data_IF_109043115829
#
_entry.id   IF_109043115829
#
_cell.length_a   1.000
_cell.length_b   1.000
_cell.length_c   1.000
_cell.angle_alpha   90.00
_cell.angle_beta   90.00
_cell.angle_gamma   90.00
#
_symmetry.space_group_name_H-M   'P 1'
#
loop_
_entity.id
_entity.type
_entity.pdbx_description
1 polymer ?
#
# COMPACT_ATOMS: atom_id res chain seq x y z
N UNK A 1 -9.11 40.59 -52.38
CA UNK A 1 -10.02 41.84 -51.74
C UNK A 1 -10.12 40.50 -50.38
N UNK A 2 -9.76 40.55 -49.34
CA UNK A 2 -9.39 41.16 -48.22
C UNK A 2 -10.63 40.84 -47.36
N UNK A 3 -10.88 40.30 -46.23
CA UNK A 3 -10.29 40.65 -44.50
C UNK A 3 -10.62 39.67 -43.85
N UNK A 4 -9.05 38.99 -42.92
CA UNK A 4 -8.91 38.72 -41.74
C UNK A 4 -10.23 38.79 -40.96
N UNK A 5 -9.77 38.47 -39.64
CA UNK A 5 -10.58 37.97 -38.70
C UNK A 5 -10.17 36.83 -38.20
N UNK A 6 -8.67 37.05 -36.97
CA UNK A 6 -8.36 35.96 -35.75
C UNK A 6 -9.39 36.37 -34.59
N UNK A 7 -10.12 35.57 -34.13
CA UNK A 7 -10.29 35.54 -32.49
C UNK A 7 -9.75 35.43 -31.38
N UNK A 8 -9.75 36.39 -30.35
CA UNK A 8 -8.51 36.61 -29.49
C UNK A 8 -8.19 35.76 -28.49
N UNK A 9 -7.44 35.20 -27.75
CA UNK A 9 -6.30 34.76 -26.82
C UNK A 9 -7.00 35.01 -25.50
N UNK A 10 -7.83 34.00 -25.10
CA UNK A 10 -8.26 34.31 -23.44
C UNK A 10 -6.99 33.21 -22.84
N UNK A 11 -6.29 33.70 -22.20
CA UNK A 11 -5.53 32.64 -21.09
C UNK A 11 -6.38 33.07 -19.73
N UNK A 12 -6.65 31.58 -18.95
CA UNK A 12 -6.98 31.64 -18.36
C UNK A 12 -6.44 30.40 -17.65
N UNK A 13 -5.45 30.17 -16.52
CA UNK A 13 -4.73 29.79 -15.98
C UNK A 13 -5.61 28.86 -14.92
N UNK A 14 -5.77 27.49 -14.91
CA UNK A 14 -6.66 26.83 -14.20
C UNK A 14 -5.56 26.64 -12.94
N UNK A 15 -5.96 26.41 -11.67
CA UNK A 15 -5.11 26.36 -10.46
C UNK A 15 -4.93 24.85 -10.85
N UNK A 16 -3.73 24.20 -10.72
CA UNK A 16 -3.08 23.04 -10.26
C UNK A 16 -3.41 22.67 -8.98
N UNK A 17 -4.64 21.71 -9.29
CA UNK A 17 -4.71 20.50 -7.58
C UNK A 17 -3.35 19.51 -7.34
N UNK A 18 -2.90 20.24 -6.88
CA UNK A 18 -1.84 19.27 -5.95
C UNK A 18 -2.20 17.79 -5.96
N UNK A 19 -1.58 16.96 -5.99
CA UNK A 19 -2.05 15.28 -5.70
C UNK A 19 -2.06 14.98 -4.04
N UNK A 20 -3.13 15.25 -3.68
CA UNK A 20 -3.02 14.91 -2.22
C UNK A 20 -2.18 13.78 -1.73
N UNK A 21 -1.43 13.62 -0.87
CA UNK A 21 -1.25 12.49 -0.18
C UNK A 21 -1.65 11.51 0.85
N UNK A 22 -2.10 10.31 -0.29
CA UNK A 22 -2.12 9.07 0.80
C UNK A 22 -1.99 8.85 1.89
N UNK A 23 -2.75 8.73 2.98
CA UNK A 23 -3.19 8.67 4.30
C UNK A 23 -3.65 7.75 4.44
N UNK A 24 -2.71 6.39 4.84
CA UNK A 24 -3.71 5.11 5.47
C UNK A 24 -3.56 5.05 6.74
N UNK A 25 -3.22 3.91 7.33
CA UNK A 25 -2.51 3.47 8.72
C UNK A 25 -1.65 4.33 8.83
N UNK A 26 -1.62 5.54 10.15
CA UNK A 26 -0.48 6.07 10.28
C UNK A 26 0.09 5.73 12.00
N UNK A 27 0.93 5.89 12.44
CA UNK A 27 2.14 6.12 13.72
C UNK A 27 1.33 6.97 14.65
N UNK A 28 0.46 6.68 15.77
CA UNK A 28 0.02 7.44 16.66
C UNK A 28 0.93 8.49 17.41
N UNK A 29 2.35 8.32 16.85
CA UNK A 29 3.25 9.23 17.40
C UNK A 29 3.31 10.56 17.03
N UNK A 30 3.49 11.55 17.85
CA UNK A 30 3.42 12.96 18.27
C UNK A 30 3.76 13.77 17.19
N UNK A 31 2.38 14.66 16.77
CA UNK A 31 2.19 15.62 16.71
C UNK A 31 1.24 16.90 17.42
N UNK A 32 1.30 17.62 17.84
CA UNK A 32 0.22 18.22 18.53
C UNK A 32 -0.77 19.06 17.85
N UNK A 33 -1.49 18.16 17.72
CA UNK A 33 -2.93 19.01 16.88
C UNK A 33 -3.24 20.16 17.99
N UNK A 34 -3.25 21.27 16.83
CA UNK A 34 -4.60 22.56 17.45
C UNK A 34 -5.84 22.49 16.90
N UNK A 35 -6.76 22.18 18.29
CA UNK A 35 -8.17 22.40 17.81
C UNK A 35 -9.33 21.34 17.63
N UNK A 36 -8.81 20.39 18.23
CA UNK A 36 -9.82 19.02 17.98
C UNK A 36 -10.41 19.19 19.00
N UNK A 37 -11.33 19.24 20.11
CA UNK A 37 -12.33 19.25 21.02
C UNK A 37 -11.69 17.56 21.76
N UNK A 38 -11.22 17.51 23.13
CA UNK A 38 -10.28 16.38 24.09
C UNK A 38 -10.77 15.00 24.05
N UNK A 39 -12.40 14.89 23.65
CA UNK A 39 -13.34 14.26 23.86
C UNK A 39 -13.25 12.62 23.15
N UNK A 40 -12.38 12.77 22.31
CA UNK A 40 -12.23 11.44 20.98
C UNK A 40 -11.11 10.77 21.01
N UNK A 41 -10.14 11.06 21.82
CA UNK A 41 -8.79 10.59 20.66
C UNK A 41 -8.62 9.16 22.98
N UNK A 42 -8.04 7.95 22.41
CA UNK A 42 -7.72 7.72 23.36
C UNK A 42 -5.97 8.07 23.94
N UNK A 43 -6.26 8.52 25.28
CA UNK A 43 -4.78 9.07 25.53
C UNK A 43 -3.64 7.97 25.73
N UNK A 44 -2.10 7.82 25.15
CA UNK A 44 -1.51 7.45 25.07
C UNK A 44 -1.08 6.54 26.17
N UNK A 45 -1.02 7.15 27.12
CA UNK A 45 -1.03 6.53 28.77
C UNK A 45 -1.75 5.54 28.78
N UNK A 46 -2.89 5.85 28.33
CA UNK A 46 -4.28 4.71 28.72
C UNK A 46 -3.95 3.43 27.80
N UNK A 47 -3.31 3.99 26.78
CA UNK A 47 -2.98 2.25 25.67
C UNK A 47 -1.73 1.58 26.38
N UNK A 48 -0.80 2.48 26.72
CA UNK A 48 0.39 2.17 27.26
C UNK A 48 0.07 0.90 28.49
N UNK A 49 -0.92 1.15 29.28
CA UNK A 49 -1.63 0.50 30.42
C UNK A 49 -2.30 -1.01 30.16
N UNK A 50 -2.87 -0.85 29.02
CA UNK A 50 -3.38 -2.14 28.35
C UNK A 50 -2.91 -3.32 28.13
N UNK A 51 -1.13 -3.39 28.27
CA UNK A 51 -0.28 -4.36 27.83
C UNK A 51 0.43 -5.09 28.79
N UNK A 52 -0.09 -6.01 29.48
CA UNK A 52 0.84 -6.43 30.49
C UNK A 52 2.04 -7.43 29.87
N UNK A 53 3.01 -6.74 28.72
CA UNK A 53 4.08 -7.79 29.27
C UNK A 53 5.40 -7.73 30.05
N UNK A 54 6.13 -8.55 30.19
CA UNK A 54 7.03 -8.91 30.96
C UNK A 54 7.59 -7.43 31.46
N UNK A 55 7.63 -6.87 32.77
CA UNK A 55 8.36 -5.73 33.03
C UNK A 55 9.82 -6.15 33.17
N UNK A 56 10.77 -5.87 32.21
CA UNK A 56 11.66 -6.36 32.66
C UNK A 56 12.47 -4.62 33.04
N UNK A 57 12.53 -5.04 34.58
CA UNK A 57 13.57 -3.79 35.39
C UNK A 57 15.32 -4.21 35.43
N UNK A 58 15.86 -3.38 34.82
CA UNK A 58 17.22 -3.05 34.49
C UNK A 58 17.45 -1.75 34.19
N UNK A 59 17.92 -0.50 34.68
CA UNK A 59 18.19 0.47 33.81
C UNK A 59 18.95 0.00 32.96
N UNK A 60 18.79 0.54 31.87
CA UNK A 60 19.20 0.94 30.58
C UNK A 60 19.07 1.40 29.50
N UNK A 61 20.04 2.26 29.75
CA UNK A 61 19.99 3.14 28.69
C UNK A 61 19.01 3.74 27.72
N UNK A 62 18.55 5.01 27.90
CA UNK A 62 17.69 4.92 27.03
C UNK A 62 17.82 4.84 25.39
N UNK A 63 16.85 4.10 24.88
CA UNK A 63 17.52 3.86 23.27
C UNK A 63 16.88 4.89 22.48
N UNK A 64 17.79 5.03 21.05
CA UNK A 64 17.65 5.88 20.40
C UNK A 64 16.63 6.02 19.40
N UNK A 65 15.46 7.02 19.44
CA UNK A 65 14.63 6.60 18.48
C UNK A 65 15.14 7.72 16.85
N UNK A 66 15.51 7.09 15.83
CA UNK A 66 15.97 7.36 14.76
C UNK A 66 14.43 7.73 13.78
N UNK A 67 14.25 8.98 13.65
CA UNK A 67 12.87 9.28 12.57
C UNK A 67 13.47 9.43 11.13
N UNK A 68 13.10 9.04 9.57
CA UNK A 68 13.50 9.58 8.27
C UNK A 68 12.23 9.72 7.46
N UNK A 69 12.01 10.77 6.57
CA UNK A 69 10.75 10.65 5.74
C UNK A 69 11.29 11.21 4.60
N UNK A 70 11.02 10.56 3.66
CA UNK A 70 10.63 11.51 2.04
C UNK A 70 9.40 10.68 1.18
N UNK A 71 9.35 11.67 0.25
CA UNK A 71 8.15 11.69 -0.55
C UNK A 71 9.12 10.22 -2.04
N UNK A 72 8.01 9.11 -2.29
CA UNK A 72 8.40 8.33 -3.33
C UNK A 72 7.27 7.34 -3.66
N UNK A 73 7.02 7.53 -4.96
CA UNK A 73 6.09 6.55 -5.27
C UNK A 73 4.90 7.29 -5.40
N UNK A 74 4.83 8.57 -5.04
CA UNK A 74 3.68 9.96 -5.11
C UNK A 74 2.90 9.59 -3.45
N UNK A 75 3.68 8.91 -2.90
CA UNK A 75 3.62 9.06 -1.33
C UNK A 75 4.57 9.40 -0.44
N UNK A 76 3.86 9.66 0.59
CA UNK A 76 5.37 9.54 2.09
C UNK A 76 5.94 8.22 2.17
N UNK A 77 7.22 8.05 2.50
CA UNK A 77 8.10 6.95 2.69
C UNK A 77 8.48 7.07 4.42
N UNK A 78 8.15 6.67 5.39
CA UNK A 78 8.96 6.89 6.58
C UNK A 78 9.81 5.71 7.27
N UNK A 79 10.63 6.02 7.66
CA UNK A 79 11.39 4.81 9.21
C UNK A 79 11.09 5.58 10.22
N UNK A 80 10.45 4.81 11.33
CA UNK A 80 10.70 4.37 12.92
C UNK A 80 12.17 3.47 12.64
N UNK A 81 13.06 4.17 13.37
CA UNK A 81 14.17 2.76 14.02
C UNK A 81 14.03 3.20 15.37
N UNK A 82 13.98 2.17 16.34
CA UNK A 82 14.85 1.97 17.57
C UNK A 82 15.99 1.60 17.95
N UNK A 83 17.56 1.98 17.90
CA UNK A 83 18.55 1.51 18.18
C UNK A 83 18.62 1.66 19.85
N UNK A 84 19.19 0.59 20.28
CA UNK A 84 19.92 0.43 21.41
C UNK A 84 21.29 0.78 21.28
N UNK A 85 21.99 0.95 23.21
CA UNK A 85 23.07 1.50 23.26
C UNK A 85 23.95 0.68 22.24
N UNK A 86 24.10 -0.73 22.27
CA UNK A 86 24.68 -1.32 21.79
C UNK A 86 24.75 -1.81 20.06
N UNK A 87 23.96 -1.27 19.96
CA UNK A 87 23.95 -0.75 18.25
C UNK A 87 24.90 0.06 17.68
N UNK A 88 25.78 -0.40 16.20
CA UNK A 88 26.91 0.36 16.02
C UNK A 88 26.65 1.99 15.28
N UNK A 89 27.01 2.57 15.88
CA UNK A 89 27.30 4.37 15.14
C UNK A 89 26.53 4.31 13.66
N UNK A 90 25.88 4.84 13.07
CA UNK A 90 25.44 5.23 11.95
C UNK A 90 24.32 3.76 11.13
N UNK A 91 23.64 2.79 12.35
CA UNK A 91 23.40 1.88 11.75
C UNK A 91 21.73 2.59 11.34
N UNK A 92 20.87 3.25 11.83
CA UNK A 92 19.92 3.76 11.53
C UNK A 92 19.46 4.52 9.85
N UNK A 93 21.46 5.35 9.79
CA UNK A 93 21.50 5.88 8.85
C UNK A 93 21.26 5.15 7.39
N UNK A 94 22.43 3.68 7.89
CA UNK A 94 22.45 2.44 6.65
C UNK A 94 21.26 1.72 6.53
N UNK A 95 20.24 1.92 7.35
CA UNK A 95 19.17 1.33 7.29
C UNK A 95 18.04 2.24 6.19
N UNK A 96 17.87 3.72 6.70
CA UNK A 96 17.19 4.39 6.09
C UNK A 96 17.91 4.16 4.17
N UNK A 97 18.81 4.57 4.12
CA UNK A 97 19.65 4.48 3.04
C UNK A 97 19.47 3.18 1.93
N UNK A 98 19.17 2.14 2.25
CA UNK A 98 19.09 0.99 1.83
C UNK A 98 17.43 0.41 1.61
N UNK A 99 16.92 1.00 2.38
CA UNK A 99 15.27 1.04 2.31
C UNK A 99 14.66 2.47 1.33
N UNK A 100 15.39 3.51 1.13
CA UNK A 100 15.29 4.53 0.25
C UNK A 100 15.73 4.19 -1.25
N UNK A 101 16.82 3.37 -1.60
CA UNK A 101 17.38 2.64 -2.67
C UNK A 101 16.73 1.90 -3.35
N UNK A 102 16.15 0.93 -2.37
CA UNK A 102 15.22 -0.30 -2.68
C UNK A 102 13.63 0.16 -3.57
N UNK A 103 12.90 1.59 -2.62
CA UNK A 103 12.00 2.16 -3.21
C UNK A 103 12.16 2.89 -4.71
N UNK A 104 13.42 3.33 -4.55
CA UNK A 104 13.38 4.29 -5.83
C UNK A 104 14.02 2.95 -7.09
N UNK A 105 14.00 1.88 -6.39
CA UNK A 105 14.87 0.96 -7.73
C UNK A 105 13.60 0.38 -8.43
N UNK A 106 12.51 0.01 -6.80
CA UNK A 106 11.39 0.01 -7.06
C UNK A 106 9.90 0.39 -8.17
N UNK A 107 10.33 2.17 -7.95
CA UNK A 107 9.32 2.88 -8.42
C UNK A 107 9.78 3.08 -9.99
N UNK A 108 11.51 2.82 -10.37
CA UNK A 108 11.70 2.41 -12.10
C UNK A 108 11.57 1.39 -12.71
N UNK A 109 11.08 0.47 -12.13
CA UNK A 109 10.71 -0.68 -12.34
C UNK A 109 9.49 -0.82 -12.79
N UNK A 110 8.69 -0.38 -11.65
CA UNK A 110 7.33 -0.48 -11.78
C UNK A 110 5.67 0.44 -12.08
N UNK A 111 6.55 1.50 -11.93
CA UNK A 111 5.49 2.58 -11.95
C UNK A 111 5.08 3.02 -13.59
N UNK A 112 4.16 3.33 -13.58
CA UNK A 112 3.16 3.60 -14.95
C UNK A 112 3.14 5.36 -15.11
N UNK A 113 3.85 6.27 -13.90
CA UNK A 113 3.89 7.35 -13.64
C UNK A 113 5.05 8.10 -14.37
N UNK A 114 6.11 7.12 -14.95
CA UNK A 114 7.48 7.31 -14.98
C UNK A 114 7.49 7.00 -16.67
N UNK A 115 8.12 7.45 -17.56
CA UNK A 115 8.27 7.17 -18.95
C UNK A 115 9.13 5.85 -19.45
N UNK A 116 10.21 6.53 -18.56
CA UNK A 116 11.71 5.59 -18.82
C UNK A 116 11.03 4.17 -17.82
N UNK A 117 10.10 4.13 -16.96
CA UNK A 117 10.12 2.95 -16.40
C UNK A 117 10.10 1.98 -17.35
N UNK A 118 10.50 0.50 -16.79
CA UNK A 118 10.59 -0.71 -16.93
C UNK A 118 9.28 -1.44 -17.22
N UNK A 119 7.94 -1.18 -16.67
CA UNK A 119 7.00 -1.45 -16.78
C UNK A 119 6.10 -0.58 -17.95
N UNK A 120 6.64 0.56 -18.06
CA UNK A 120 6.01 1.04 -19.91
C UNK A 120 6.58 1.00 -20.77
N UNK A 121 8.10 0.24 -20.99
CA UNK A 121 8.73 -0.26 -22.18
C UNK A 121 8.04 -1.94 -21.95
N UNK A 122 7.87 -2.56 -20.81
CA UNK A 122 7.34 -3.91 -21.51
C UNK A 122 5.80 -4.15 -21.74
N UNK A 123 4.50 -2.87 -21.19
CA UNK A 123 3.10 -3.00 -21.60
C UNK A 123 3.29 -1.96 -23.23
N UNK A 124 3.96 -1.46 -23.75
CA UNK A 124 4.57 -0.67 -25.03
C UNK A 124 4.40 -2.21 -26.11
N UNK A 125 4.76 -3.48 -25.24
CA UNK A 125 5.26 -4.45 -26.54
C UNK A 125 3.86 -5.94 -26.34
N UNK A 126 2.84 -5.55 -25.45
CA UNK A 126 1.42 -6.05 -24.67
C UNK A 126 0.91 -6.59 -26.36
N UNK A 127 0.07 -7.45 -26.22
CA UNK A 127 -0.25 -7.90 -27.72
C UNK A 127 0.79 -8.85 -29.37
N UNK A 128 1.33 -8.15 -28.76
CA UNK A 128 2.67 -8.31 -29.72
C UNK A 128 3.58 -9.96 -30.29
N UNK A 129 3.16 -11.08 -28.65
CA UNK A 129 3.30 -12.14 -28.81
C UNK A 129 4.95 -12.01 -28.59
N UNK A 130 5.92 -10.87 -28.80
CA UNK A 130 7.34 -10.61 -28.23
C UNK A 130 7.48 -10.99 -27.13
N UNK A 131 8.85 -12.16 -26.92
CA UNK A 131 9.06 -11.76 -25.55
C UNK A 131 10.49 -11.18 -25.18
N UNK A 132 9.80 -10.45 -24.13
CA UNK A 132 10.91 -8.88 -23.85
C UNK A 132 11.57 -9.72 -22.58
N UNK A 133 12.99 -9.28 -22.53
CA UNK A 133 13.80 -9.50 -21.36
C UNK A 133 13.75 -8.02 -20.36
N UNK A 134 13.41 -8.51 -18.93
CA UNK A 134 13.22 -7.05 -18.22
C UNK A 134 14.09 -7.49 -16.88
N UNK A 135 14.30 -6.54 -16.52
CA UNK A 135 15.25 -6.66 -15.17
C UNK A 135 14.17 -7.27 -13.85
N UNK A 136 15.51 -8.16 -12.85
CA UNK A 136 14.69 -8.88 -12.32
C UNK A 136 13.44 -8.40 -11.16
N UNK A 137 13.63 -7.19 -10.72
CA UNK A 137 12.30 -6.70 -9.73
C UNK A 137 11.20 -7.07 -10.68
N UNK A 138 11.43 -6.67 -11.69
CA UNK A 138 9.85 -6.26 -13.14
C UNK A 138 9.65 -7.67 -12.73
N UNK A 139 10.22 -8.89 -13.58
CA UNK A 139 10.00 -10.49 -13.61
C UNK A 139 9.11 -10.37 -12.55
N UNK A 140 10.15 -10.62 -11.47
CA UNK A 140 9.19 -10.87 -10.11
C UNK A 140 8.09 -9.96 -9.66
N UNK A 141 8.00 -9.04 -9.75
CA UNK A 141 6.49 -7.99 -9.58
C UNK A 141 5.76 -8.60 -10.30
N UNK A 142 5.76 -9.18 -11.87
CA UNK A 142 5.05 -9.36 -12.96
C UNK A 142 4.46 -11.13 -12.53
N UNK A 143 5.33 -11.69 -11.54
CA UNK A 143 5.67 -13.34 -11.79
C UNK A 143 4.35 -13.10 -10.30
N UNK A 144 4.51 -12.08 -9.51
CA UNK A 144 3.51 -12.25 -8.32
C UNK A 144 2.28 -11.68 -8.12
N UNK A 145 2.19 -10.67 -9.49
CA UNK A 145 0.55 -10.28 -9.92
C UNK A 145 -0.47 -11.19 -10.59
N UNK A 146 0.29 -12.09 -11.38
CA UNK A 146 -0.33 -13.43 -12.30
C UNK A 146 -0.34 -14.43 -10.99
N UNK A 147 0.42 -14.45 -9.89
CA UNK A 147 0.08 -15.16 -8.87
C UNK A 147 -1.05 -15.18 -7.90
N UNK A 148 -1.16 -13.98 -7.88
CA UNK A 148 -2.33 -12.77 -7.21
C UNK A 148 -3.69 -12.90 -8.02
N UNK A 149 -3.44 -12.47 -9.09
CA UNK A 149 -4.90 -12.93 -9.96
C UNK A 149 -4.85 -14.26 -9.86
N UNK A 150 -4.20 -15.60 -9.91
CA UNK A 150 -4.94 -17.19 -9.31
C UNK A 150 -5.39 -17.18 -8.42
N UNK A 151 -4.25 -17.06 -7.55
CA UNK A 151 -5.39 -16.86 -6.07
C UNK A 151 -6.27 -16.35 -5.40
N UNK A 152 -6.11 -15.01 -5.89
CA UNK A 152 -7.93 -14.25 -5.72
C UNK A 152 -9.03 -14.45 -6.54
N UNK A 153 -9.11 -16.13 -7.46
CA UNK A 153 -9.83 -16.27 -8.10
C UNK A 153 -9.86 -14.92 -9.85
N UNK A 154 -9.31 -13.98 -9.89
CA UNK A 154 -9.38 -12.88 -10.99
C UNK A 154 -9.89 -11.64 -9.61
N UNK A 155 -10.28 -11.82 -8.83
CA UNK A 155 -10.79 -10.34 -8.14
C UNK A 155 -9.69 -9.28 -7.87
N UNK A 156 -8.24 -9.33 -7.71
CA UNK A 156 -7.68 -8.85 -8.14
C UNK A 156 -6.64 -9.57 -9.42
N UNK A 157 -6.48 -8.25 -10.23
CA UNK A 157 -6.52 -7.97 -11.81
C UNK A 157 -5.50 -7.43 -12.33
N UNK A 158 -4.02 -7.07 -12.82
CA UNK A 158 -3.50 -6.08 -13.32
C UNK A 158 -3.34 -5.74 -14.69
N UNK A 159 -4.27 -6.65 -15.39
CA UNK A 159 -4.92 -6.00 -16.87
C UNK A 159 -5.73 -4.94 -16.69
N UNK A 160 -6.10 -4.02 -15.61
CA UNK A 160 -6.75 -2.95 -15.72
C UNK A 160 -6.46 -1.25 -15.75
N UNK A 161 -4.95 -1.84 -16.61
CA UNK A 161 -4.09 -0.92 -17.13
C UNK A 161 -4.84 0.29 -18.21
N UNK A 162 -5.49 -0.86 -19.69
CA UNK A 162 -6.30 0.36 -20.37
C UNK A 162 -7.46 0.82 -19.79
N UNK A 163 -7.98 -0.03 -18.71
CA UNK A 163 -9.50 0.93 -18.25
C UNK A 163 -9.30 2.53 -17.41
N UNK A 164 -8.01 1.94 -16.54
CA UNK A 164 -7.25 3.26 -15.77
C UNK A 164 -7.21 3.89 -17.19
N UNK A 165 -6.73 4.09 -18.45
CA UNK A 165 -6.49 4.41 -18.96
C UNK A 165 -7.87 5.52 -19.87
N UNK A 166 -8.93 4.77 -20.10
CA UNK A 166 -9.70 4.88 -20.69
C UNK A 166 -10.93 5.80 -19.97
N UNK A 167 -10.52 5.39 -18.15
CA UNK A 167 -11.33 6.54 -17.31
C UNK A 167 -10.37 7.69 -17.43
N UNK A 168 -9.40 8.11 -17.82
CA UNK A 168 -8.68 9.31 -17.48
C UNK A 168 -7.58 9.40 -16.33
N UNK A 169 -7.37 7.98 -15.89
CA UNK A 169 -6.37 8.24 -14.93
C UNK A 169 -5.38 9.56 -14.78
N UNK A 170 -5.10 10.00 -14.05
CA UNK A 170 -4.19 11.43 -14.29
C UNK A 170 -2.82 10.71 -14.41
N UNK A 171 -1.55 11.56 -14.40
CA UNK A 171 -0.42 11.16 -14.56
C UNK A 171 0.53 10.06 -15.29
N UNK A 172 -0.61 9.28 -15.38
CA UNK A 172 0.35 8.24 -15.92
C UNK A 172 0.69 8.47 -17.32
N UNK A 173 1.39 7.41 -17.91
CA UNK A 173 2.19 6.71 -19.27
C UNK A 173 0.88 5.94 -20.08
N UNK A 174 0.19 6.94 -20.79
CA UNK A 174 -1.20 5.87 -21.24
C UNK A 174 -0.53 4.56 -21.96
N UNK A 175 -1.40 3.53 -21.99
CA UNK A 175 -0.61 2.20 -22.58
C UNK A 175 -1.67 2.04 -24.08
N UNK A 176 -0.51 1.93 -25.16
CA UNK A 176 -1.04 1.91 -26.26
C UNK A 176 -1.18 0.10 -26.64
N UNK A 177 -2.24 -0.15 -26.85
CA UNK A 177 -2.81 -1.15 -27.23
C UNK A 177 -4.01 -1.49 -28.56
N UNK A 178 -3.82 -1.88 -29.53
CA UNK A 178 -4.85 -2.63 -30.08
C UNK A 178 -5.70 -3.89 -29.35
N UNK A 179 -5.28 -4.10 -28.55
CA UNK A 179 -5.44 -5.97 -28.32
C UNK A 179 -6.30 -5.60 -26.69
N UNK A 180 -7.09 -4.10 -26.09
CA UNK A 180 -7.40 -4.20 -24.91
C UNK A 180 -8.79 -5.54 -25.04
N UNK A 181 -9.43 -5.93 -24.94
CA UNK A 181 -10.21 -6.84 -24.48
C UNK A 181 -11.34 -5.86 -24.01
N UNK A 182 -12.49 -6.15 -24.34
CA UNK A 182 -13.28 -5.85 -23.90
C UNK A 182 -13.71 -5.65 -22.28
N UNK A 183 -14.05 -4.63 -21.54
CA UNK A 183 -14.70 -5.34 -20.03
C UNK A 183 -15.97 -6.49 -20.66
N UNK A 184 -15.64 -7.65 -19.62
CA UNK A 184 -16.62 -8.77 -20.13
C UNK A 184 -15.91 -9.34 -20.28
N UNK A 185 -15.32 -9.46 -21.38
CA UNK A 185 -14.43 -10.49 -22.08
C UNK A 185 -13.11 -11.10 -21.80
N UNK A 186 -12.53 -10.45 -20.55
CA UNK A 186 -11.20 -10.89 -19.57
C UNK A 186 -11.48 -12.23 -19.19
N UNK A 187 -11.88 -13.23 -19.80
CA UNK A 187 -12.09 -14.49 -18.92
C UNK A 187 -10.74 -15.02 -18.64
N UNK A 188 -10.71 -16.32 -17.44
CA UNK A 188 -9.78 -17.11 -17.14
C UNK A 188 -8.31 -16.99 -18.26
N UNK A 189 -8.81 -16.35 -19.17
CA UNK A 189 -7.08 -17.03 -20.06
C UNK A 189 -5.92 -16.12 -19.10
N UNK A 190 -4.88 -17.30 -19.36
CA UNK A 190 -3.30 -16.67 -19.27
C UNK A 190 -3.21 -15.25 -20.26
N UNK A 191 -2.81 -14.56 -19.44
CA UNK A 191 -2.53 -13.19 -20.20
C UNK A 191 -0.85 -13.04 -20.43
N UNK A 192 0.08 -14.33 -19.46
CA UNK A 192 0.97 -14.04 -19.31
C UNK A 192 1.56 -15.34 -19.70
N UNK A 193 3.16 -14.99 -20.31
CA UNK A 193 3.88 -15.83 -20.43
C UNK A 193 5.15 -15.87 -19.39
N UNK A 194 5.52 -16.63 -19.25
CA UNK A 194 6.83 -16.45 -18.63
C UNK A 194 7.92 -17.38 -18.91
N UNK A 195 9.61 -16.76 -19.54
CA UNK A 195 10.48 -17.62 -19.76
C UNK A 195 11.71 -17.61 -18.13
N UNK A 196 11.48 -18.44 -17.33
CA UNK A 196 12.49 -17.88 -15.98
C UNK A 196 13.98 -17.81 -16.21
N UNK A 197 14.23 -18.62 -16.96
CA UNK A 197 15.70 -19.17 -17.24
C UNK A 197 16.63 -17.68 -17.71
N UNK A 198 15.19 -17.00 -18.63
CA UNK A 198 15.83 -15.81 -19.21
C UNK A 198 15.38 -14.40 -18.76
N UNK A 199 14.07 -14.59 -18.07
CA UNK A 199 13.59 -13.22 -17.17
C UNK A 199 13.04 -12.35 -18.69
N UNK A 200 12.28 -13.71 -19.30
CA UNK A 200 11.47 -13.06 -20.61
C UNK A 200 9.93 -12.90 -20.15
N UNK A 201 9.14 -12.05 -20.94
CA UNK A 201 8.05 -12.00 -20.50
C UNK A 201 7.16 -11.62 -21.82
N UNK A 202 6.10 -12.62 -22.18
CA UNK A 202 5.09 -12.27 -23.12
C UNK A 202 3.64 -12.05 -22.44
N UNK A 203 2.86 -10.54 -22.64
CA UNK A 203 1.84 -9.60 -22.41
C UNK A 203 0.97 -9.93 -23.67
N UNK A 204 -0.27 -10.64 -22.91
CA UNK A 204 -1.39 -10.57 -23.93
C UNK A 204 -2.25 -9.19 -23.95
N UNK A 205 -1.97 -8.56 -23.31
CA UNK A 205 -2.73 -7.07 -22.61
C UNK A 205 -1.80 -6.51 -21.77
N UNK A 206 -1.65 -4.78 -21.47
CA UNK A 206 -0.79 -4.15 -20.79
C UNK A 206 -1.50 -4.76 -19.67
N UNK A 207 -0.76 -4.00 -18.23
CA UNK A 207 -0.78 -4.24 -16.78
C UNK A 207 -0.70 -3.33 -16.33
N UNK A 208 -1.59 -2.70 -15.10
CA UNK A 208 -1.33 -2.41 -13.79
C UNK A 208 -0.69 -3.02 -12.65
N UNK A 209 0.43 -2.21 -12.15
CA UNK A 209 0.73 -3.37 -11.06
C UNK A 209 0.93 -2.04 -9.68
N UNK A 210 0.30 -0.80 -9.91
CA UNK A 210 -0.12 -0.13 -8.51
C UNK A 210 -1.35 -0.59 -7.62
N UNK A 211 -1.60 -1.57 -7.83
CA UNK A 211 -2.42 -3.01 -7.00
C UNK A 211 -1.47 -3.61 -5.91
N UNK A 212 -0.21 -3.69 -6.24
CA UNK A 212 0.87 -4.62 -5.79
C UNK A 212 2.13 -3.70 -5.65
N UNK A 213 2.34 -2.80 -6.29
CA UNK A 213 3.50 -1.65 -6.43
C UNK A 213 4.01 -1.41 -5.04
N UNK A 214 3.22 -0.76 -3.88
CA UNK A 214 4.06 -0.48 -2.84
C UNK A 214 3.91 -1.27 -2.12
N UNK A 215 3.58 -2.81 -1.81
CA UNK A 215 3.84 -3.59 -1.16
C UNK A 215 4.44 -4.61 -1.48
N UNK A 216 4.86 -4.60 -2.74
CA UNK A 216 6.28 -5.24 -2.83
C UNK A 216 7.32 -4.12 -2.79
N UNK A 217 7.38 -3.16 -3.29
CA UNK A 217 8.24 -2.29 -2.33
C UNK A 217 8.57 -1.87 -0.76
N UNK A 218 7.80 -1.84 -0.42
CA UNK A 218 7.60 -2.53 1.50
C UNK A 218 8.33 -3.89 1.65
N UNK A 219 8.06 -4.52 0.95
CA UNK A 219 8.39 -6.29 1.18
C UNK A 219 9.82 -6.19 0.73
N UNK A 220 10.65 -5.86 -0.36
CA UNK A 220 11.69 -5.56 -1.01
C UNK A 220 12.62 -4.17 0.10
N UNK A 221 12.32 -3.60 0.45
CA UNK A 221 13.21 -2.68 1.21
C UNK A 221 13.38 -3.05 2.89
N UNK A 222 12.44 -3.30 3.12
CA UNK A 222 12.11 -4.79 4.69
C UNK A 222 13.19 -5.70 4.55
N UNK A 223 13.10 -6.33 3.88
CA UNK A 223 14.04 -7.45 3.76
C UNK A 223 15.60 -6.78 3.64
N UNK A 224 15.78 -5.60 2.75
CA UNK A 224 16.85 -5.01 3.28
C UNK A 224 17.10 -4.20 3.79
N UNK A 225 16.41 -3.76 4.55
CA UNK A 225 16.47 -3.37 6.35
C UNK A 225 17.04 -4.41 7.04
N UNK A 226 16.55 -5.82 7.47
CA UNK A 226 16.83 -7.05 7.92
C UNK A 226 18.12 -7.08 7.62
N UNK A 227 18.15 -7.47 6.32
CA UNK A 227 19.73 -7.78 6.16
C UNK A 227 20.98 -6.82 5.97
N UNK A 228 20.95 -5.30 6.44
CA UNK A 228 21.88 -4.47 6.82
C UNK A 228 21.69 -4.61 8.57
N UNK A 229 20.38 -4.25 9.02
CA UNK A 229 20.80 -4.28 10.29
C UNK A 229 21.43 -5.79 10.78
N UNK A 230 21.14 -6.95 10.44
CA UNK A 230 22.05 -8.06 11.19
C UNK A 230 23.14 -8.06 10.39
N UNK A 231 23.78 -7.58 9.26
CA UNK A 231 25.27 -7.54 9.19
C UNK A 231 26.21 -6.15 9.38
N UNK A 232 25.48 -5.21 9.98
CA UNK A 232 26.12 -3.81 10.21
C UNK A 232 26.28 -4.65 12.35
N UNK A 233 25.14 -5.41 12.95
CA UNK A 233 25.45 -5.76 14.09
C UNK A 233 26.84 -6.81 14.58
N UNK A 234 26.93 -7.76 13.34
CA UNK A 234 27.71 -8.49 13.12
C UNK A 234 27.29 -9.92 13.91
N UNK A 235 27.25 -11.17 13.35
CA UNK A 235 27.01 -12.63 14.14
C UNK A 235 27.00 -11.87 16.12
N UNK A 236 25.89 -12.02 16.54
CA UNK A 236 25.52 -12.44 17.64
C UNK A 236 26.36 -13.54 18.22
N UNK A 237 26.52 -13.75 19.08
CA UNK A 237 27.75 -14.64 19.83
C UNK A 237 27.02 -16.34 19.83
N UNK A 238 27.96 -17.04 19.00
CA UNK A 238 27.15 -18.69 18.90
C UNK A 238 26.14 -18.98 19.92
N UNK A 239 25.04 -19.17 19.54
CA UNK A 239 23.76 -19.00 20.01
C UNK A 239 22.62 -18.88 20.36
N UNK A 240 22.62 -17.26 20.02
CA UNK A 240 21.31 -16.20 19.79
C UNK A 240 20.88 -16.54 18.83
N UNK A 241 19.52 -16.16 18.88
CA UNK A 241 18.89 -15.91 17.48
C UNK A 241 19.29 -14.49 17.32
N UNK A 242 19.35 -14.41 15.93
CA UNK A 242 19.11 -12.71 15.61
C UNK A 242 17.78 -12.20 15.62
N UNK A 243 17.80 -11.08 16.91
CA UNK A 243 16.85 -10.42 17.13
C UNK A 243 16.18 -9.46 15.73
N UNK A 244 15.21 -8.94 15.86
CA UNK A 244 14.90 -8.50 14.76
C UNK A 244 14.98 -6.92 15.14
N UNK A 245 14.78 -5.56 14.01
CA UNK A 245 14.84 -4.39 14.40
C UNK A 245 13.71 -4.26 14.75
N UNK A 246 13.67 -3.19 15.81
CA UNK A 246 12.70 -2.64 16.79
C UNK A 246 11.95 -1.30 15.61
N UNK A 247 11.33 -1.63 14.69
CA UNK A 247 11.29 -0.77 13.38
C UNK A 247 9.90 -0.67 12.82
N UNK A 248 9.10 0.57 12.46
CA UNK A 248 8.19 0.76 11.78
C UNK A 248 8.71 1.33 10.11
N UNK A 249 8.38 0.47 9.11
CA UNK A 249 8.32 1.10 7.87
C UNK A 249 7.03 1.47 7.54
N UNK A 250 6.53 2.85 6.57
CA UNK A 250 5.09 2.73 6.05
C UNK A 250 5.39 3.77 4.71
N UNK A 251 4.81 3.63 3.77
CA UNK A 251 4.55 4.09 2.75
C UNK A 251 2.94 4.62 2.16
N UNK A 252 2.88 5.51 2.25
CA UNK A 252 1.43 6.00 1.84
C UNK A 252 0.21 5.16 2.57
N UNK A 253 0.91 4.64 3.61
CA UNK A 253 -0.62 4.08 4.73
C UNK A 253 -0.33 2.85 4.37
N UNK A 254 0.19 2.15 3.74
CA UNK A 254 1.08 0.98 4.18
C UNK A 254 1.81 0.77 4.54
N UNK A 255 1.89 -0.09 5.81
CA UNK A 255 3.18 -0.26 6.44
C UNK A 255 3.87 -2.05 6.82
N UNK A 256 4.57 -1.88 7.76
CA UNK A 256 5.27 -3.21 7.82
C UNK A 256 6.21 -2.93 9.34
N UNK A 257 5.47 -3.39 10.37
CA UNK A 257 6.60 -3.51 11.35
C UNK A 257 6.70 -4.67 11.73
N UNK A 258 7.94 -4.62 13.12
CA UNK A 258 8.42 -5.43 13.75
C UNK A 258 9.08 -4.87 15.28
N UNK A 259 9.38 -5.87 16.45
CA UNK A 259 9.93 -5.30 17.49
C UNK A 259 8.88 -5.19 18.29
N UNK A 260 9.95 -3.97 19.48
CA UNK A 260 9.37 -3.01 19.80
C UNK A 260 9.46 -1.45 19.88
N UNK A 261 8.18 -0.66 20.21
CA UNK A 261 7.74 0.79 19.78
C UNK A 261 8.56 1.01 20.89
N UNK A 262 8.87 2.71 20.58
CA UNK A 262 9.94 3.37 21.23
C UNK A 262 9.64 3.61 22.83
N UNK A 263 8.39 3.43 22.85
CA UNK A 263 8.19 3.46 24.51
C UNK A 263 7.95 2.44 25.15
N UNK A 264 8.02 1.21 24.01
CA UNK A 264 8.21 -0.32 24.82
C UNK A 264 6.86 -0.75 24.27
N UNK A 265 6.96 -2.04 24.35
CA UNK A 265 5.48 -2.71 23.56
C UNK A 265 5.18 -2.83 22.46
N UNK A 266 4.59 -3.16 21.99
CA UNK A 266 3.80 -3.27 20.67
C UNK A 266 4.03 -1.99 19.68
N UNK A 267 3.88 -2.28 18.57
CA UNK A 267 3.53 -1.22 17.80
C UNK A 267 2.43 -1.06 17.14
N UNK A 268 1.23 -0.07 17.62
CA UNK A 268 0.26 0.72 17.58
C UNK A 268 0.18 1.57 16.53
N UNK A 269 -0.50 1.42 15.58
CA UNK A 269 -1.27 2.15 14.82
C UNK A 269 -2.87 2.56 14.86
N UNK A 270 -3.14 3.78 13.93
CA UNK A 270 -4.66 4.28 14.01
C UNK A 270 -4.71 3.67 12.62
N UNK A 271 -6.36 2.96 12.59
CA UNK A 271 -7.22 3.03 11.08
C UNK A 271 -7.64 4.56 11.14
N UNK A 272 -7.29 5.01 10.03
CA UNK A 272 -8.09 7.04 9.80
C UNK A 272 -9.55 6.34 9.29
N UNK A 273 -10.46 7.03 9.54
CA UNK A 273 -11.56 7.63 8.82
C UNK A 273 -11.20 7.89 7.72
N UNK A 274 -12.16 7.74 6.82
CA UNK A 274 -11.69 7.87 5.66
C UNK A 274 -13.06 8.84 4.92
N UNK A 275 -13.67 9.37 6.29
CA UNK A 275 -14.53 10.06 5.50
C UNK A 275 -13.40 11.38 5.89
N UNK A 276 -12.84 11.59 5.95
CA UNK A 276 -11.19 12.62 6.42
C UNK A 276 -11.63 13.39 8.07
N UNK A 277 -10.81 13.95 8.20
CA UNK A 277 -10.50 14.95 9.35
C UNK A 277 -8.81 13.80 10.47
N UNK A 278 -8.94 13.79 11.19
CA UNK A 278 -7.11 13.50 12.01
C UNK A 278 -8.18 12.45 12.63
N UNK A 279 -9.34 11.86 12.63
CA UNK A 279 -10.25 10.86 13.06
C UNK A 279 -9.37 9.52 13.61
N UNK A 280 -9.68 8.77 14.48
CA UNK A 280 -9.20 7.03 14.33
C UNK A 280 -10.12 6.44 14.36
N UNK A 281 -10.36 5.14 13.90
CA UNK A 281 -11.51 4.48 13.90
C UNK A 281 -11.17 3.11 14.76
N UNK A 282 -10.28 2.95 14.55
CA UNK A 282 -9.49 2.06 15.60
C UNK A 282 -7.82 2.28 15.81
N UNK A 283 -7.37 2.02 16.59
CA UNK A 283 -5.86 1.46 17.38
C UNK A 283 -5.44 -0.21 17.01
N UNK A 284 -4.42 -0.24 16.69
CA UNK A 284 -4.36 -1.87 16.03
C UNK A 284 -3.36 -1.95 16.20
N UNK A 285 -2.68 -3.82 16.79
CA UNK A 285 -1.46 -4.23 16.75
C UNK A 285 -0.84 -4.34 15.21
N UNK A 286 0.54 -3.49 15.57
CA UNK A 286 1.32 -3.58 14.11
C UNK A 286 2.46 -4.72 13.77
N UNK A 287 2.06 -6.09 13.94
CA UNK A 287 3.27 -7.23 13.93
C UNK A 287 3.00 -7.53 12.39
N UNK A 288 3.80 -7.73 11.68
CA UNK A 288 4.11 -8.02 10.14
C UNK A 288 3.48 -6.75 9.60
N UNK A 289 2.49 -6.92 8.58
CA UNK A 289 2.24 -5.51 7.75
C UNK A 289 0.58 -5.32 7.66
N UNK A 290 0.25 -3.54 7.85
CA UNK A 290 -1.29 -3.23 7.68
C UNK A 290 -1.33 -2.70 6.34
N UNK A 291 -1.91 -3.09 5.40
CA UNK A 291 -2.42 -2.14 4.14
C UNK A 291 -3.87 -1.65 4.10
N UNK A 292 -4.19 -0.45 3.37
CA UNK A 292 -5.07 0.10 3.69
C UNK A 292 -5.41 0.16 1.69
N UNK A 293 -6.80 -0.07 1.85
CA UNK A 293 -7.35 0.35 0.35
C UNK A 293 -8.64 0.90 0.48
N UNK A 294 -8.72 2.80 -0.31
CA UNK A 294 -9.84 3.68 0.62
C UNK A 294 -9.95 4.06 -1.27
N UNK A 295 -11.38 4.41 -1.12
CA UNK A 295 -11.57 5.91 -2.42
C UNK A 295 -11.49 7.20 -2.09
N UNK A 296 -10.90 7.14 -0.80
CA UNK A 296 -10.94 8.32 -0.54
C UNK A 296 -9.55 8.97 -1.20
N UNK A 297 -8.81 9.00 -1.72
CA UNK A 297 -7.87 9.38 -2.18
C UNK A 297 -8.03 8.35 -3.95
N UNK A 298 -6.81 8.40 -5.11
CA UNK A 298 -7.06 8.01 -6.48
C UNK A 298 -8.56 8.19 -6.62
N UNK A 299 -8.75 8.93 -6.35
CA UNK A 299 -10.59 9.65 -7.72
C UNK A 299 -10.17 10.66 -8.27
N UNK A 300 -10.78 10.74 -9.28
CA UNK A 300 -11.07 12.11 -10.45
C UNK A 300 -12.12 12.12 -11.28
N UNK A 301 -12.56 12.60 -11.83
CA UNK A 301 -13.26 13.05 -12.81
C UNK A 301 -13.22 12.38 -14.25
N UNK A 302 -13.86 11.40 -15.04
CA UNK A 302 -13.69 11.00 -15.86
C UNK A 302 -14.16 12.24 -17.06
N UNK A 303 -13.98 11.69 -18.54
CA UNK A 303 -14.45 12.08 -19.64
C UNK A 303 -15.70 12.80 -19.27
N UNK A 304 -16.74 12.33 -19.05
CA UNK A 304 -17.91 12.73 -19.02
C UNK A 304 -18.59 13.07 -17.47
N UNK A 305 -17.40 13.45 -16.96
CA UNK A 305 -17.44 14.72 -15.47
C UNK A 305 -17.66 13.87 -14.43
N UNK A 306 -18.05 12.53 -14.20
CA UNK A 306 -18.24 11.27 -13.79
C UNK A 306 -17.21 10.88 -12.55
N UNK A 307 -17.24 11.27 -11.18
CA UNK A 307 -16.18 10.75 -9.86
C UNK A 307 -16.11 9.63 -10.59
N UNK A 308 -14.82 8.88 -10.93
CA UNK A 308 -14.05 7.63 -10.80
C UNK A 308 -12.92 7.54 -9.61
N UNK A 309 -12.63 5.86 -9.42
CA UNK A 309 -12.09 5.69 -8.46
C UNK A 309 -10.81 5.08 -9.14
N UNK A 310 -9.60 4.67 -8.89
CA UNK A 310 -9.02 4.08 -9.22
C UNK A 310 -8.75 2.18 -9.01
N UNK A 311 -9.80 1.90 -7.85
CA UNK A 311 -10.22 0.79 -7.39
C UNK A 311 -11.34 0.01 -9.04
N UNK A 312 -10.72 -0.89 -9.85
CA UNK A 312 -11.78 -1.10 -10.87
C UNK A 312 -12.21 -2.82 -10.44
N UNK A 313 -13.28 -2.86 -10.88
CA UNK A 313 -13.68 -4.35 -10.97
C UNK A 313 -13.30 -4.66 -12.21
N UNK A 314 -12.11 -5.68 -12.48
CA UNK A 314 -11.85 -6.30 -13.97
C UNK A 314 -12.77 -6.92 -14.56
N UNK A 315 -14.34 -7.04 -13.77
CA UNK A 315 -15.28 -8.08 -14.96
C UNK A 315 -15.75 -7.14 -15.33
N UNK A 316 -15.89 -5.55 -15.24
CA UNK A 316 -16.82 -4.21 -15.88
C UNK A 316 -15.76 -3.43 -16.40
N UNK A 317 -14.36 -3.50 -15.62
CA UNK A 317 -13.41 -2.44 -16.10
C UNK A 317 -13.90 -0.82 -15.96
N UNK A 318 -14.87 -0.96 -14.64
CA UNK A 318 -15.49 0.16 -14.31
C UNK A 318 -15.31 0.01 -12.60
N UNK A 319 -15.26 1.48 -11.74
CA UNK A 319 -15.19 1.32 -10.35
C UNK A 319 -16.08 0.40 -9.78
N UNK A 320 -15.36 -0.21 -9.14
CA UNK A 320 -16.13 -1.74 -8.20
C UNK A 320 -15.90 -1.47 -6.71
N UNK A 321 -16.65 -2.04 -5.90
CA UNK A 321 -16.70 -1.95 -4.47
C UNK A 321 -17.75 -1.88 -3.48
N UNK A 322 -19.00 -2.10 -4.53
CA UNK A 322 -20.24 -1.55 -3.78
C UNK A 322 -20.26 -1.51 -2.84
N UNK A 323 -21.01 -0.05 -2.28
CA UNK A 323 -21.60 0.11 -0.52
C UNK A 323 -20.02 0.18 0.36
N UNK A 324 -18.90 -0.12 -0.48
CA UNK A 324 -17.76 0.70 0.57
C UNK A 324 -17.11 1.68 0.36
N UNK A 325 -16.30 2.13 1.37
CA UNK A 325 -15.17 2.87 1.26
C UNK A 325 -14.14 2.84 1.57
N UNK A 326 -13.43 1.73 2.71
CA UNK A 326 -12.24 1.27 2.88
C UNK A 326 -12.14 0.03 3.39
N UNK A 327 -11.39 -0.53 2.90
CA UNK A 327 -10.77 -1.82 3.61
C UNK A 327 -9.12 -1.98 3.97
N UNK A 328 -9.36 -2.22 5.28
CA UNK A 328 -7.86 -2.36 5.89
C UNK A 328 -7.86 -4.05 6.25
N UNK A 329 -6.04 -4.36 5.74
CA UNK A 329 -6.01 -5.75 6.61
C UNK A 329 -4.52 -5.68 6.95
N UNK A 330 -4.49 -6.61 7.96
CA UNK A 330 -2.93 -7.34 8.77
C UNK A 330 -2.67 -8.64 7.76
N UNK A 331 -1.60 -8.13 7.68
CA UNK A 331 -0.83 -9.80 6.84
C UNK A 331 0.51 -9.81 7.36
N UNK A 332 1.38 -10.98 7.30
CA UNK A 332 2.73 -11.23 7.20
C UNK A 332 3.35 -10.69 6.43
N UNK A 333 3.01 -10.16 5.35
CA UNK A 333 3.62 -10.01 3.93
C UNK A 333 2.66 -9.21 3.47
N UNK A 334 3.40 -7.61 3.26
CA UNK A 334 3.03 -6.58 2.66
C UNK A 334 2.31 -6.57 1.04
N UNK A 335 2.86 -7.04 0.52
CA UNK A 335 2.40 -7.15 -1.13
C UNK A 335 1.49 -8.28 -1.03
N UNK A 336 1.08 -9.24 -0.22
CA UNK A 336 -0.35 -9.55 0.23
C UNK A 336 -1.47 -9.32 0.59
N UNK A 337 -0.64 -8.19 2.02
CA UNK A 337 -1.75 -7.58 2.46
C UNK A 337 -2.60 -6.46 1.53
N UNK A 338 -1.47 -5.72 0.72
CA UNK A 338 -2.43 -4.91 -0.15
C UNK A 338 -2.77 -5.60 -1.35
N UNK A 339 -2.67 -6.91 -1.69
CA UNK A 339 -3.57 -7.75 -2.84
C UNK A 339 -5.02 -7.86 -2.19
N UNK A 340 -4.85 -8.24 -1.05
CA UNK A 340 -5.84 -8.61 -0.01
C UNK A 340 -6.72 -7.73 0.09
N UNK A 341 -6.58 -6.63 0.14
CA UNK A 341 -7.41 -5.24 0.53
C UNK A 341 -7.98 -5.01 -0.62
N UNK A 342 -7.35 -4.92 -2.01
CA UNK A 342 -8.29 -4.90 -3.09
C UNK A 342 -9.35 -6.20 -3.55
N UNK A 343 -8.72 -7.28 -3.10
CA UNK A 343 -9.55 -8.42 -3.18
C UNK A 343 -11.05 -8.15 -2.67
N UNK A 344 -10.62 -7.79 -1.20
CA UNK A 344 -12.17 -7.80 -0.55
C UNK A 344 -12.72 -6.88 -0.65
N UNK A 345 -12.01 -5.62 -1.14
CA UNK A 345 -13.01 -4.60 -1.54
C UNK A 345 -13.63 -5.07 -2.72
N UNK A 346 -13.36 -5.58 -3.71
CA UNK A 346 -14.17 -5.39 -5.14
C UNK A 346 -14.80 -6.93 -4.49
N UNK A 347 -14.69 -7.37 -3.59
CA UNK A 347 -15.97 -7.81 -3.67
C UNK A 347 -17.58 -7.49 -2.66
N UNK A 348 -17.45 -6.16 -2.57
CA UNK A 348 -18.43 -5.38 -2.11
C UNK A 348 -18.99 -5.58 -0.98
N UNK A 349 -20.11 -4.60 -0.41
CA UNK A 349 -20.69 -4.99 0.87
C UNK A 349 -20.85 -6.14 1.01
N UNK A 350 -21.62 -6.86 0.12
CA UNK A 350 -22.42 -8.23 0.17
C UNK A 350 -21.57 -9.21 0.17
N UNK A 351 -20.44 -9.43 -0.14
CA UNK A 351 -19.22 -10.35 -0.05
C UNK A 351 -18.08 -10.07 0.22
N UNK A 352 -18.10 -9.07 1.32
CA UNK A 352 -16.26 -8.68 1.80
C UNK A 352 -16.53 -9.50 3.02
N UNK A 353 -17.31 -9.37 3.84
CA UNK A 353 -17.11 -10.40 5.29
C UNK A 353 -17.53 -12.05 4.85
N UNK A 354 -17.76 -13.24 3.35
CA UNK A 354 -17.67 -14.26 3.53
C UNK A 354 -16.01 -14.26 2.64
N UNK A 355 -15.98 -13.37 1.72
CA UNK A 355 -14.36 -13.76 0.90
C UNK A 355 -13.37 -13.35 2.67
N UNK A 356 -13.41 -12.70 3.45
CA UNK A 356 -12.78 -12.35 4.52
C UNK A 356 -12.38 -13.82 5.30
N UNK A 357 -13.74 -14.27 5.54
CA UNK A 357 -13.54 -15.16 6.85
C UNK A 357 -13.07 -16.41 6.15
N UNK A 358 -13.56 -16.77 4.57
CA UNK A 358 -13.06 -17.69 3.81
C UNK A 358 -11.26 -17.63 3.65
N UNK A 359 -10.62 -16.55 3.70
CA UNK A 359 -9.39 -16.19 3.78
C UNK A 359 -8.80 -16.73 4.83
N UNK A 360 -9.49 -16.30 6.01
CA UNK A 360 -9.31 -16.18 7.38
C UNK A 360 -8.00 -14.97 7.68
N UNK A 361 -8.38 -13.54 6.91
CA UNK A 361 -8.11 -12.39 7.29
C UNK A 361 -8.37 -11.47 8.49
N UNK A 362 -7.28 -10.98 8.73
CA UNK A 362 -7.71 -9.88 9.80
C UNK A 362 -7.61 -8.25 9.52
N UNK A 363 -9.27 -8.30 8.63
CA UNK A 363 -9.46 -7.39 7.86
C UNK A 363 -10.77 -6.43 8.71
N UNK A 364 -10.55 -4.82 8.87
CA UNK A 364 -11.59 -4.34 8.85
C UNK A 364 -11.93 -3.47 7.73
N UNK A 365 -13.72 -2.72 7.81
CA UNK A 365 -14.06 -2.14 6.50
C UNK A 365 -14.99 -1.18 7.03
N UNK A 366 -14.98 -0.06 6.22
CA UNK A 366 -15.73 0.83 6.27
C UNK A 366 -17.15 1.00 5.05
N UNK A 367 -17.89 1.04 5.58
CA UNK A 367 -19.14 1.32 4.76
C UNK A 367 -19.88 2.49 4.25
N UNK A 368 -20.08 2.96 2.83
CA UNK A 368 -20.42 4.27 2.11
C UNK A 368 -21.50 4.48 3.01
N UNK A 369 -22.52 3.40 3.99
CA UNK A 369 -23.34 4.78 4.99
C UNK A 369 -22.92 4.39 6.37
N UNK A 370 -21.54 4.18 6.74
CA UNK A 370 -20.77 4.88 7.91
C UNK A 370 -20.67 3.42 9.02
N UNK A 371 -21.09 1.84 8.52
CA UNK A 371 -20.90 1.14 8.80
C UNK A 371 -19.57 0.72 8.92
N UNK A 372 -19.57 0.02 10.53
CA UNK A 372 -17.91 -0.08 11.06
C UNK A 372 -18.17 -1.54 11.48
N UNK A 373 -17.37 -2.57 10.13
CA UNK A 373 -17.12 -3.77 10.64
C UNK A 373 -15.64 -4.39 10.55
N UNK A 374 -15.53 -5.73 11.39
CA UNK A 374 -14.35 -6.29 10.95
C UNK A 374 -13.90 -7.95 11.39
N UNK A 375 -13.56 -8.99 10.72
CA UNK A 375 -13.67 -9.80 11.54
C UNK A 375 -13.18 -10.35 12.91
N UNK A 376 -13.61 -11.41 13.42
CA UNK A 376 -13.25 -11.86 14.69
C UNK A 376 -11.22 -11.82 14.85
N UNK A 377 -10.69 -12.65 13.92
CA UNK A 377 -9.22 -12.18 13.67
C UNK A 377 -8.76 -10.81 13.78
N UNK A 378 -9.61 -9.77 13.09
CA UNK A 378 -9.30 -8.07 13.21
C UNK A 378 -9.35 -7.51 14.69
N UNK A 379 -10.56 -8.31 15.57
CA UNK A 379 -11.15 -7.32 16.76
C UNK A 379 -9.72 -8.60 17.78
N UNK A 380 -8.99 -9.80 17.64
CA UNK A 380 -8.15 -9.91 18.45
C UNK A 380 -6.99 -8.93 18.06
N UNK A 381 -6.51 -8.21 17.15
CA UNK A 381 -5.44 -7.43 17.47
C UNK A 381 -5.61 -5.80 17.68
N UNK A 382 -7.41 -5.65 17.42
CA UNK A 382 -8.23 -4.14 18.09
C UNK A 382 -7.51 -4.02 19.58
N UNK A 383 -6.80 -2.88 19.72
CA UNK A 383 -6.15 -2.39 21.44
C UNK A 383 -7.14 -1.68 21.38
N UNK A 384 -8.42 -0.60 21.07
CA UNK A 384 -8.87 0.09 20.99
C UNK A 384 -10.24 0.49 19.80
N UNK A 385 -10.96 0.19 19.71
CA UNK A 385 -12.13 0.24 18.60
C UNK A 385 -12.60 1.86 19.04
N UNK A 386 -13.18 2.85 18.09
CA UNK A 386 -14.31 3.55 18.35
C UNK A 386 -15.55 2.82 18.40
N UNK A 387 -16.59 3.40 19.06
CA UNK A 387 -17.72 2.64 19.23
C UNK A 387 -18.81 2.30 17.70
N UNK A 388 -18.97 1.58 17.64
CA UNK A 388 -20.27 1.18 16.77
C UNK A 388 -19.31 0.01 16.06
N UNK A 389 -18.12 -0.56 15.93
CA UNK A 389 -17.80 -1.95 15.04
C UNK A 389 -18.76 -3.18 15.79
N UNK A 390 -18.78 -3.32 14.12
CA UNK A 390 -19.34 -4.90 14.35
C UNK A 390 -18.11 -6.18 14.10
N UNK A 391 -18.34 -6.95 14.58
CA UNK A 391 -17.45 -8.22 14.70
C UNK A 391 -18.51 -9.24 14.01
N UNK A 392 -18.15 -9.87 12.42
CA UNK A 392 -18.27 -11.15 12.02
C UNK A 392 -17.51 -12.31 12.20
N UNK A 393 -17.66 -13.42 12.68
CA UNK A 393 -17.73 -14.76 12.90
C UNK A 393 -18.13 -15.82 12.09
#
# INVERSE_FOLDING_TARGET
>A
MAADGAPPSAGGSAPGLEPGAGRGATSIEGRPASGVPTGDRPDADALAGAWDGPAGGGGVSPAAVHRFERRVMGSPLRLTLVCRPDDPPGLAERCWQAVSHEFDAADRALSRHRPEAGLVALNATAGSGRAVRVPERLYRAVALADRAWRVTGGAFDPRVAADLDRLGQPGVVPVRSPAAAPPGDRPNRSWLVRRPRARRLVLAEPIDLGGIGKGLALRWAWRRLLTVFARTRGSAGVGDPPRPPDALLEAGGDLVAAGSAPEGGAWLVGIEDPSGGDAVLAVVLAQGAVCTSSIRLGRWRDRSNRLVHHLLDPRTGEPGGEGLVAVTVAWPDPAWAEVWTKSLFLAGRSGIAAEALRRRLAAWWVTADGELAMTAAAAERTVWPREGWRVVG
#
